data_IF_488662181953
#
_entry.id   IF_488662181953
#
_cell.length_a   1.000
_cell.length_b   1.000
_cell.length_c   1.000
_cell.angle_alpha   90.00
_cell.angle_beta   90.00
_cell.angle_gamma   90.00
#
_symmetry.space_group_name_H-M   'P 1'
#
loop_
_entity.id
_entity.type
_entity.pdbx_description
1 polymer ?
#
# COMPACT_ATOMS: atom_id res chain seq x y z
N UNK A 1 21.34 18.78 -26.04
CA UNK A 1 20.56 17.16 -25.33
C UNK A 1 21.09 17.49 -23.67
N UNK A 2 19.98 17.96 -23.07
CA UNK A 2 20.03 17.62 -21.60
C UNK A 2 20.17 16.57 -20.87
N UNK A 3 20.96 16.04 -20.53
CA UNK A 3 21.41 14.61 -19.80
C UNK A 3 20.41 14.80 -18.78
N UNK A 4 19.06 13.62 -19.10
CA UNK A 4 18.41 13.55 -18.02
C UNK A 4 18.55 12.68 -16.28
N UNK A 5 19.36 13.37 -15.76
CA UNK A 5 19.76 12.65 -14.59
C UNK A 5 18.51 11.67 -13.81
N UNK A 6 19.03 10.44 -13.62
CA UNK A 6 18.07 9.60 -13.33
C UNK A 6 17.64 10.15 -11.79
N UNK A 7 16.44 10.27 -11.73
CA UNK A 7 15.41 10.44 -10.35
C UNK A 7 16.18 9.40 -9.15
N UNK A 8 16.22 9.83 -8.20
CA UNK A 8 16.74 9.28 -7.22
C UNK A 8 15.08 8.94 -6.26
N UNK A 9 15.04 7.94 -5.38
CA UNK A 9 13.69 7.22 -4.94
C UNK A 9 13.43 8.21 -3.87
N UNK A 10 13.71 8.96 -3.57
CA UNK A 10 13.42 10.35 -2.46
C UNK A 10 13.01 11.43 -3.47
N UNK A 11 13.78 12.30 -4.62
CA UNK A 11 13.12 12.97 -5.48
C UNK A 11 11.83 12.56 -6.07
N UNK A 12 12.12 11.11 -6.30
CA UNK A 12 10.13 10.71 -7.02
C UNK A 12 9.26 10.81 -5.84
N UNK A 13 9.68 10.08 -4.58
CA UNK A 13 8.20 10.28 -3.83
C UNK A 13 7.72 11.64 -3.28
N UNK A 14 8.96 12.58 -3.36
CA UNK A 14 8.71 13.96 -2.90
C UNK A 14 7.54 15.05 -4.29
N UNK A 15 8.09 14.13 -5.34
CA UNK A 15 7.86 14.46 -6.56
C UNK A 15 5.81 13.83 -6.78
N UNK A 16 5.67 12.80 -6.32
CA UNK A 16 4.28 12.38 -5.90
C UNK A 16 3.56 13.14 -4.76
N UNK A 17 4.32 13.37 -3.78
CA UNK A 17 3.81 14.41 -2.67
C UNK A 17 2.67 15.59 -3.56
N UNK A 18 3.97 16.00 -3.72
CA UNK A 18 3.56 17.51 -4.86
C UNK A 18 2.27 17.30 -5.76
N UNK A 19 2.47 16.86 -6.44
CA UNK A 19 1.50 15.76 -7.17
C UNK A 19 0.03 15.72 -6.26
N UNK A 20 0.09 15.05 -5.52
CA UNK A 20 -1.34 14.45 -4.35
C UNK A 20 -1.79 15.44 -3.82
N UNK A 21 -0.79 16.53 -3.01
CA UNK A 21 -0.71 18.09 -2.70
C UNK A 21 -2.03 18.92 -3.79
N UNK A 22 -1.25 18.93 -5.14
CA UNK A 22 -2.41 19.60 -6.03
C UNK A 22 -3.36 18.76 -6.52
N UNK A 23 -3.42 17.79 -6.25
CA UNK A 23 -4.66 17.01 -6.61
C UNK A 23 -5.80 17.24 -5.42
N UNK A 24 -5.10 16.87 -4.26
CA UNK A 24 -6.00 17.05 -2.96
C UNK A 24 -6.78 18.67 -2.39
N UNK A 25 -5.85 19.67 -2.76
CA UNK A 25 -6.02 20.77 -3.06
C UNK A 25 -6.93 21.82 -3.92
N UNK A 26 -7.50 20.96 -5.27
CA UNK A 26 -8.40 20.92 -6.35
C UNK A 26 -9.65 20.39 -6.00
N UNK A 27 -9.44 18.97 -4.92
CA UNK A 27 -11.02 18.32 -4.54
C UNK A 27 -11.53 19.26 -3.35
N UNK A 28 -10.66 19.23 -2.35
CA UNK A 28 -10.84 19.44 -1.33
C UNK A 28 -9.49 21.01 -0.45
N UNK A 29 -10.51 21.72 -1.01
CA UNK A 29 -9.40 23.12 -0.97
C UNK A 29 -9.36 23.69 0.89
N UNK A 30 -9.90 23.37 1.78
CA UNK A 30 -10.16 23.11 2.91
C UNK A 30 -9.43 22.80 4.11
N UNK A 31 -8.81 21.14 3.34
CA UNK A 31 -7.94 20.20 4.07
C UNK A 31 -6.93 21.01 4.80
N UNK A 32 -6.16 21.10 5.90
CA UNK A 32 -5.31 21.26 6.49
C UNK A 32 -4.08 20.42 5.88
N UNK A 33 -3.09 21.13 5.48
CA UNK A 33 -1.87 20.54 4.40
C UNK A 33 -1.19 19.52 5.40
N UNK A 34 -1.51 18.60 5.64
CA UNK A 34 -0.94 16.99 5.90
C UNK A 34 0.23 16.49 5.40
N UNK A 35 0.11 16.92 3.87
CA UNK A 35 1.65 16.47 3.09
C UNK A 35 2.93 17.48 3.41
N UNK A 36 2.76 18.53 4.23
CA UNK A 36 3.84 19.31 4.89
C UNK A 36 4.67 18.10 6.09
N UNK A 37 4.32 17.29 6.66
CA UNK A 37 4.97 16.37 7.29
C UNK A 37 5.95 15.32 6.38
N UNK A 38 5.84 15.01 4.59
CA UNK A 38 6.12 13.79 4.11
C UNK A 38 7.33 13.91 3.84
N UNK A 39 8.09 14.70 3.52
CA UNK A 39 9.13 15.48 3.66
C UNK A 39 10.14 14.87 4.70
N UNK A 40 9.86 15.31 5.97
CA UNK A 40 10.23 14.76 7.09
C UNK A 40 10.40 13.22 7.34
N UNK A 41 9.27 12.64 6.80
CA UNK A 41 9.09 11.14 7.11
C UNK A 41 10.18 10.19 6.00
N UNK A 42 9.84 11.04 4.54
CA UNK A 42 10.76 10.52 3.36
C UNK A 42 12.83 10.41 3.64
N UNK A 43 12.99 11.26 4.45
CA UNK A 43 14.02 11.79 4.79
C UNK A 43 14.87 10.74 5.99
N UNK A 44 13.61 10.66 6.87
CA UNK A 44 13.72 9.56 8.11
C UNK A 44 14.45 8.00 7.21
N UNK A 45 13.37 7.78 6.39
CA UNK A 45 13.21 6.76 5.83
C UNK A 45 14.60 6.66 4.36
N UNK A 46 14.54 7.44 3.86
CA UNK A 46 15.67 7.40 3.56
C UNK A 46 17.32 7.14 4.39
N UNK A 47 17.26 7.59 5.23
CA UNK A 47 18.35 7.45 6.69
C UNK A 47 18.32 6.13 7.28
N UNK A 48 16.92 5.46 7.09
CA UNK A 48 17.20 3.84 7.30
C UNK A 48 17.22 2.46 6.55
N UNK A 49 17.79 3.49 5.25
CA UNK A 49 17.81 2.72 4.44
C UNK A 49 16.74 2.19 3.69
N UNK A 50 15.90 2.41 3.97
CA UNK A 50 14.11 1.73 2.85
C UNK A 50 14.32 1.97 2.00
N UNK A 51 14.58 2.86 1.12
CA UNK A 51 14.69 2.96 -0.03
C UNK A 51 15.87 2.62 -1.03
N UNK A 52 16.25 0.98 -0.57
CA UNK A 52 17.50 0.27 -1.26
C UNK A 52 16.69 -0.66 -2.64
N UNK A 53 15.95 -0.12 -2.91
CA UNK A 53 14.49 -1.16 -3.76
C UNK A 53 14.59 0.47 -4.56
N UNK A 54 14.70 -0.09 -5.97
CA UNK A 54 14.61 1.58 -7.02
C UNK A 54 13.65 1.17 -8.31
N UNK A 55 12.94 -0.21 -8.36
CA UNK A 55 12.40 0.01 -9.15
C UNK A 55 10.79 0.12 -8.73
N UNK A 56 10.59 1.33 -9.64
CA UNK A 56 8.87 1.51 -9.79
C UNK A 56 8.10 0.42 -10.58
N UNK A 57 6.69 0.66 -9.76
CA UNK A 57 5.30 -0.08 -11.08
C UNK A 57 4.46 0.60 -10.26
N UNK A 58 3.41 0.24 -11.62
CA UNK A 58 2.40 0.64 -11.61
C UNK A 58 1.40 -0.11 -10.51
N UNK A 59 0.87 0.72 -9.48
CA UNK A 59 0.68 0.45 -8.33
C UNK A 59 -1.07 0.65 -8.04
N UNK A 60 -1.83 -0.17 -7.89
CA UNK A 60 -3.16 0.06 -7.58
C UNK A 60 -3.98 1.05 -7.15
N UNK A 61 -3.30 1.07 -5.75
CA UNK A 61 -3.04 1.79 -4.60
C UNK A 61 -4.26 1.26 -3.45
N UNK A 62 -5.60 1.04 -4.18
CA UNK A 62 -7.02 0.70 -3.42
C UNK A 62 -6.87 -0.83 -3.45
N UNK A 63 -6.20 -1.93 -3.46
CA UNK A 63 -6.13 -3.27 -3.74
C UNK A 63 -7.84 -4.08 -2.58
N UNK A 64 -9.00 -3.60 -2.95
CA UNK A 64 -9.75 -4.00 -1.59
C UNK A 64 -10.49 -5.21 -1.99
N UNK A 65 -11.52 -6.16 -1.50
CA UNK A 65 -12.17 -7.15 -1.68
C UNK A 65 -13.15 -6.84 -3.14
N UNK A 66 -13.69 -5.70 -2.89
CA UNK A 66 -14.70 -5.10 -4.29
C UNK A 66 -13.97 -4.83 -5.43
N UNK A 67 -12.44 -4.59 -5.51
CA UNK A 67 -12.18 -4.01 -6.76
C UNK A 67 -11.11 -5.23 -7.51
N UNK A 68 -11.76 -6.41 -7.22
CA UNK A 68 -11.08 -8.00 -7.39
C UNK A 68 -12.46 -8.78 -7.93
N UNK A 69 -12.50 -8.82 -9.37
CA UNK A 69 -13.77 -9.73 -10.23
C UNK A 69 -13.02 -11.05 -9.98
N UNK A 70 -13.85 -12.35 -9.29
CA UNK A 70 -13.24 -13.60 -9.34
C UNK A 70 -14.30 -14.25 -10.33
N UNK A 71 -13.81 -15.49 -11.06
CA UNK A 71 -14.57 -16.62 -11.93
C UNK A 71 -14.78 -17.77 -11.04
N UNK A 72 -16.07 -18.03 -9.83
CA UNK A 72 -15.92 -19.12 -9.61
C UNK A 72 -16.20 -19.99 -10.78
N UNK A 73 -15.42 -21.48 -10.87
CA UNK A 73 -14.80 -22.92 -11.69
C UNK A 73 -16.03 -23.68 -11.57
N UNK A 74 -15.64 -24.08 -10.19
CA UNK A 74 -16.50 -25.14 -8.50
C UNK A 74 -16.06 -24.95 -7.59
N UNK A 75 -16.24 -25.73 -7.12
CA UNK A 75 -16.45 -25.57 -5.36
C UNK A 75 -15.03 -25.40 -4.75
N UNK A 76 -13.60 -25.89 -5.64
CA UNK A 76 -12.62 -25.98 -5.26
C UNK A 76 -11.56 -24.70 -6.40
N UNK A 77 -11.60 -24.99 -7.09
CA UNK A 77 -11.21 -24.00 -8.55
C UNK A 77 -11.73 -22.31 -8.97
N UNK A 78 -11.47 -21.20 -8.54
CA UNK A 78 -11.85 -20.18 -8.69
C UNK A 78 -10.28 -19.29 -9.71
N UNK A 79 -10.93 -18.73 -10.20
CA UNK A 79 -9.53 -17.71 -11.23
C UNK A 79 -10.05 -16.09 -10.63
N UNK A 80 -8.82 -15.26 -10.76
CA UNK A 80 -8.86 -13.85 -10.67
C UNK A 80 -9.27 -13.77 -12.11
N UNK A 81 -10.46 -12.95 -12.43
CA UNK A 81 -10.43 -12.43 -13.50
C UNK A 81 -10.07 -10.97 -14.30
N UNK A 82 -10.60 -9.88 -12.90
CA UNK A 82 -9.96 -8.99 -13.14
C UNK A 82 -9.70 -7.97 -11.93
N UNK A 83 -8.72 -7.15 -12.29
CA UNK A 83 -9.06 -5.97 -10.94
C UNK A 83 -9.23 -4.53 -11.84
N UNK A 84 -10.39 -4.07 -10.90
CA UNK A 84 -11.22 -2.98 -11.15
C UNK A 84 -11.09 -1.33 -10.68
N UNK A 85 -10.79 -0.95 -10.83
CA UNK A 85 -11.35 0.91 -9.84
C UNK A 85 -9.62 1.42 -10.04
N UNK A 86 -9.04 1.29 -11.16
CA UNK A 86 -7.31 1.44 -10.96
C UNK A 86 -7.58 3.46 -10.88
N UNK A 87 -8.37 4.27 -10.51
CA UNK A 87 -8.61 5.60 -10.62
C UNK A 87 -7.37 6.17 -9.83
N UNK A 88 -6.91 5.35 -8.60
CA UNK A 88 -6.09 5.81 -7.81
C UNK A 88 -4.62 5.19 -8.08
N UNK A 89 -4.59 4.52 -9.16
CA UNK A 89 -3.23 4.18 -9.81
C UNK A 89 -2.15 5.24 -9.73
N UNK A 90 -0.72 4.83 -9.34
CA UNK A 90 0.65 5.37 -9.11
C UNK A 90 1.37 4.66 -9.78
N UNK A 91 2.43 5.52 -10.11
CA UNK A 91 4.04 4.90 -9.88
C UNK A 91 4.17 5.15 -9.16
N UNK A 92 4.71 3.77 -8.00
CA UNK A 92 5.39 3.84 -6.83
C UNK A 92 6.23 2.67 -6.77
N UNK A 93 7.15 2.48 -5.06
CA UNK A 93 7.52 1.65 -4.88
C UNK A 93 6.99 0.50 -4.66
N UNK A 94 7.63 -0.76 -4.76
CA UNK A 94 6.35 -1.99 -4.74
C UNK A 94 6.28 -2.03 -2.92
N UNK A 95 6.34 -1.39 -2.39
CA UNK A 95 6.45 -1.93 -0.84
C UNK A 95 5.37 -0.81 -0.92
N UNK A 96 4.37 0.45 -1.35
CA UNK A 96 3.29 0.82 -1.13
C UNK A 96 2.31 0.14 -1.53
N UNK A 97 2.07 -0.67 -1.91
CA UNK A 97 1.03 -1.97 -2.82
C UNK A 97 0.96 -3.01 -1.56
N UNK A 98 2.32 -3.18 -0.91
CA UNK A 98 2.31 -4.28 -0.14
C UNK A 98 1.69 -4.41 1.03
N UNK A 99 0.03 -4.24 1.13
CA UNK A 99 -0.50 -3.74 2.27
C UNK A 99 -0.64 -5.42 2.82
N UNK A 100 -0.94 -5.68 3.97
CA UNK A 100 -1.32 -6.89 4.43
C UNK A 100 -2.87 -7.15 4.03
N UNK A 101 -3.59 -8.00 3.10
CA UNK A 101 -4.95 -8.50 2.87
C UNK A 101 -5.94 -8.87 4.54
N UNK A 102 -5.43 -7.83 5.64
CA UNK A 102 -6.05 -8.28 6.75
C UNK A 102 -7.57 -8.69 6.95
N UNK A 103 -8.56 -7.98 5.63
CA UNK A 103 -9.66 -8.23 5.21
C UNK A 103 -10.13 -9.98 5.03
N UNK A 104 -9.16 -10.49 4.87
CA UNK A 104 -9.37 -11.90 4.79
C UNK A 104 -8.97 -12.56 5.71
N UNK A 105 -8.82 -12.21 7.53
CA UNK A 105 -8.81 -13.08 8.58
C UNK A 105 -9.33 -11.97 9.34
N UNK A 106 -9.83 -10.86 9.23
CA UNK A 106 -9.64 -9.77 10.38
C UNK A 106 -11.31 -9.40 9.88
N UNK A 107 -12.29 -8.71 10.93
CA UNK A 107 -13.74 -8.37 10.68
C UNK A 107 -13.16 -7.02 9.67
N UNK A 108 -14.34 -6.53 9.07
CA UNK A 108 -13.65 -5.21 8.38
C UNK A 108 -14.02 -3.95 9.21
N UNK A 109 -14.56 -4.35 10.42
CA UNK A 109 -14.10 -2.84 10.84
C UNK A 109 -13.29 -2.88 11.73
N UNK A 110 -12.14 -4.14 11.97
CA UNK A 110 -10.69 -4.43 12.49
C UNK A 110 -9.74 -3.78 11.77
N UNK A 111 -10.22 -3.99 10.11
CA UNK A 111 -9.14 -3.48 8.99
C UNK A 111 -8.55 -2.17 9.24
N UNK A 112 -9.34 -1.32 9.63
CA UNK A 112 -8.83 -0.09 9.66
C UNK A 112 -8.39 0.86 11.25
N UNK A 113 -7.79 -0.16 12.02
CA UNK A 113 -7.59 0.03 13.02
C UNK A 113 -6.02 -0.29 13.30
N UNK A 114 -5.06 1.02 12.99
CA UNK A 114 -4.35 0.68 12.92
C UNK A 114 -3.20 -0.21 14.06
N UNK A 115 -3.87 -0.05 15.41
CA UNK A 115 -3.33 -0.38 16.57
C UNK A 115 -3.74 -1.83 16.26
N UNK A 116 -4.41 -2.13 15.41
CA UNK A 116 -4.89 -4.42 15.00
C UNK A 116 -4.37 -4.27 13.34
N UNK A 117 -3.18 -3.65 13.14
CA UNK A 117 -2.66 -4.02 12.00
C UNK A 117 -1.51 -5.34 11.97
N UNK A 118 -1.73 -5.92 13.14
CA UNK A 118 -1.08 -7.56 13.36
C UNK A 118 -1.50 -8.01 13.95
N UNK A 119 -3.10 -7.81 14.67
CA UNK A 119 -3.68 -8.62 15.10
C UNK A 119 -3.98 -10.14 14.65
N UNK A 120 -3.94 -10.87 15.81
CA UNK A 120 -4.63 -12.27 15.72
C UNK A 120 -5.99 -12.76 15.26
N UNK A 121 -6.64 -13.52 14.67
CA UNK A 121 -7.75 -13.34 14.23
C UNK A 121 -8.06 -14.07 15.58
N UNK A 122 -9.54 -13.64 16.22
CA UNK A 122 -10.14 -14.59 17.41
C UNK A 122 -11.32 -16.14 16.64
N UNK A 123 -11.34 -16.14 15.61
CA UNK A 123 -11.76 -17.15 15.11
C UNK A 123 -11.08 -18.47 14.50
N UNK A 124 -11.06 -19.25 15.23
CA UNK A 124 -10.04 -20.49 14.96
C UNK A 124 -9.88 -21.03 13.88
N UNK A 125 -10.43 -20.81 12.87
CA UNK A 125 -10.13 -21.00 11.46
C UNK A 125 -9.34 -19.88 10.38
N UNK A 126 -9.43 -18.25 11.19
CA UNK A 126 -8.58 -17.34 10.65
C UNK A 126 -6.83 -17.79 10.99
N UNK A 127 -6.63 -18.19 11.62
CA UNK A 127 -4.97 -18.24 11.77
C UNK A 127 -4.63 -19.19 10.25
N UNK A 128 -5.49 -20.42 10.27
CA UNK A 128 -5.13 -21.28 9.12
C UNK A 128 -4.94 -20.38 7.87
N UNK A 129 -5.97 -19.10 7.52
CA UNK A 129 -6.31 -18.38 6.20
C UNK A 129 -4.68 -17.10 5.99
N UNK A 130 -4.42 -16.98 7.56
CA UNK A 130 -3.39 -16.53 7.61
C UNK A 130 -2.08 -16.60 7.21
N UNK A 131 -1.98 -18.00 7.82
CA UNK A 131 -0.85 -18.81 7.14
C UNK A 131 -0.54 -18.97 5.51
N UNK A 132 -1.85 -19.94 5.25
CA UNK A 132 -1.60 -19.86 3.55
C UNK A 132 -1.14 -18.68 2.83
N UNK A 133 -2.01 -17.51 3.33
CA UNK A 133 -1.95 -15.90 2.76
C UNK A 133 -0.44 -15.75 2.90
N UNK A 134 0.21 -15.83 4.23
CA UNK A 134 1.94 -15.37 4.40
C UNK A 134 2.76 -16.44 3.39
N UNK A 135 2.65 -17.09 3.36
CA UNK A 135 3.26 -18.19 2.61
C UNK A 135 3.12 -17.74 1.33
N UNK A 136 1.47 -17.89 0.49
CA UNK A 136 1.45 -17.71 -0.74
C UNK A 136 2.51 -16.04 -0.93
N UNK A 137 2.22 -15.37 -0.47
CA UNK A 137 2.33 -13.79 -0.77
C UNK A 137 4.18 -13.59 -0.85
N UNK A 138 5.18 -14.60 -0.01
CA UNK A 138 6.65 -14.78 -0.10
C UNK A 138 7.06 -13.51 0.85
N UNK A 139 8.15 -13.71 0.91
CA UNK A 139 9.26 -13.47 2.02
C UNK A 139 9.49 -11.87 2.37
N UNK A 140 9.35 -11.36 0.74
CA UNK A 140 9.46 -10.19 0.09
C UNK A 140 8.28 -9.46 0.37
N UNK A 141 7.31 -9.93 0.05
CA UNK A 141 6.16 -9.12 0.30
C UNK A 141 6.00 -8.84 1.81
N UNK A 142 5.74 -9.82 2.35
CA UNK A 142 6.09 -9.96 4.05
C UNK A 142 6.72 -8.82 4.75
N UNK A 143 8.11 -8.74 4.42
CA UNK A 143 8.83 -7.83 4.76
C UNK A 143 8.47 -6.35 4.39
N UNK A 144 7.84 -6.01 3.51
CA UNK A 144 7.26 -4.66 3.26
C UNK A 144 5.80 -4.41 3.39
N UNK A 145 5.27 -5.72 3.79
CA UNK A 145 3.45 -5.39 4.74
C UNK A 145 3.88 -5.22 6.35
N UNK A 146 4.82 -5.91 6.96
CA UNK A 146 4.84 -5.96 8.41
C UNK A 146 5.72 -4.87 9.23
N UNK A 147 6.77 -4.52 8.02
CA UNK A 147 7.64 -3.08 9.00
C UNK A 147 6.83 -2.33 8.95
N UNK A 148 6.96 -1.46 10.17
CA UNK A 148 5.94 -1.05 10.48
C UNK A 148 6.21 0.80 10.02
N UNK A 149 7.17 1.11 9.42
CA UNK A 149 7.56 2.08 8.63
C UNK A 149 7.35 2.31 7.51
N UNK A 150 6.98 1.12 6.48
CA UNK A 150 6.36 1.19 5.47
C UNK A 150 4.73 1.10 5.22
N UNK A 151 4.39 0.65 6.43
CA UNK A 151 2.93 0.22 6.75
C UNK A 151 2.23 1.87 7.37
N UNK A 152 2.83 2.51 7.94
CA UNK A 152 2.76 4.10 8.52
C UNK A 152 2.23 5.20 7.28
N UNK A 153 3.96 4.74 6.51
CA UNK A 153 4.20 5.79 5.39
C UNK A 153 2.48 5.52 4.69
N UNK A 154 2.37 4.21 4.25
CA UNK A 154 1.43 3.63 3.38
C UNK A 154 0.27 4.26 3.71
N UNK A 155 -0.25 4.52 4.79
CA UNK A 155 -1.62 4.54 5.61
C UNK A 155 -1.48 6.46 5.55
N UNK A 156 -0.64 7.05 6.03
CA UNK A 156 -0.78 8.88 6.11
C UNK A 156 -0.94 8.68 4.32
N UNK A 157 -0.11 8.14 3.67
CA UNK A 157 -0.45 8.70 1.95
C UNK A 157 -1.72 8.47 1.61
N UNK A 158 -3.01 7.94 2.39
CA UNK A 158 -3.89 7.73 2.29
C UNK A 158 -5.12 8.34 2.88
N UNK A 159 -4.92 9.30 3.97
CA UNK A 159 -5.20 10.02 5.02
C UNK A 159 -5.75 11.12 3.66
N UNK A 160 -7.20 11.36 4.05
CA UNK A 160 -7.63 12.62 3.25
C UNK A 160 -6.98 14.05 3.26
#
# INVERSE_FOLDING_TARGET
MSRCTRQTTLEMMKDLCVRRVALDLDYFPDVDNVWEGFEKIFKGMSTLELFKNHAHYLTHMDLAPQNILIVVKDKQTADLSVTLDWDSAIFALVWMHCELPNWLWLPFEDCLDDEKFNAVPEDPVMPEIKCVSEETAGTVYLRYAYVQEYHRVRNVFFLP
#
